data_IF_795593421125
#
_entry.id   IF_795593421125
#
_cell.length_a   1.000
_cell.length_b   1.000
_cell.length_c   1.000
_cell.angle_alpha   90.00
_cell.angle_beta   90.00
_cell.angle_gamma   90.00
#
_symmetry.space_group_name_H-M   'P 1'
#
loop_
_entity.id
_entity.type
_entity.pdbx_description
1 polymer ?
#
# COMPACT_ATOMS: atom_id res chain seq x y z
N UNK A 1 -13.25 13.19 -23.70
CA UNK A 1 -11.59 12.76 -23.56
C UNK A 1 -12.63 11.11 -24.19
N UNK A 2 -12.14 10.71 -25.24
CA UNK A 2 -12.17 9.15 -25.99
C UNK A 2 -11.31 8.74 -25.90
N UNK A 3 -11.08 7.52 -25.63
CA UNK A 3 -10.44 6.33 -25.54
C UNK A 3 -10.77 5.34 -26.27
N UNK A 4 -9.96 4.77 -27.07
CA UNK A 4 -10.45 4.15 -28.32
C UNK A 4 -9.44 3.14 -28.16
N UNK A 5 -9.40 1.82 -28.04
CA UNK A 5 -8.92 0.37 -27.58
C UNK A 5 -8.64 -0.16 -28.91
N UNK A 6 -7.38 -1.04 -29.49
CA UNK A 6 -7.14 -1.66 -30.51
C UNK A 6 -7.98 -2.61 -30.63
N UNK A 7 -7.71 -3.20 -31.99
CA UNK A 7 -8.61 -4.60 -32.04
C UNK A 7 -7.52 -5.46 -31.70
N UNK A 8 -8.27 -6.71 -31.02
CA UNK A 8 -7.75 -7.48 -30.22
C UNK A 8 -7.15 -8.69 -31.08
N UNK A 9 -7.82 -8.83 -32.74
CA UNK A 9 -7.19 -9.81 -33.56
C UNK A 9 -7.04 -11.01 -33.35
N UNK A 10 -7.19 -11.30 -32.44
CA UNK A 10 -7.29 -12.84 -31.51
C UNK A 10 -8.58 -13.09 -30.72
N UNK A 11 -8.70 -14.38 -30.72
CA UNK A 11 -9.72 -15.17 -29.90
C UNK A 11 -9.07 -14.83 -28.57
N UNK A 12 -9.80 -14.25 -27.75
CA UNK A 12 -9.36 -14.10 -26.02
C UNK A 12 -10.15 -14.70 -25.28
N UNK A 13 -9.73 -15.22 -24.17
CA UNK A 13 -11.10 -15.45 -22.95
C UNK A 13 -11.27 -14.10 -22.10
N UNK A 14 -12.17 -13.06 -22.19
CA UNK A 14 -11.85 -11.80 -21.32
C UNK A 14 -12.40 -12.30 -19.94
N UNK A 15 -11.95 -11.20 -18.83
CA UNK A 15 -12.37 -11.65 -17.89
C UNK A 15 -14.27 -11.45 -18.10
N UNK A 16 -14.39 -11.89 -16.62
CA UNK A 16 -16.25 -11.32 -16.92
C UNK A 16 -16.17 -9.78 -16.32
N UNK A 17 -17.19 -9.07 -16.88
CA UNK A 17 -17.43 -7.93 -16.78
C UNK A 17 -17.80 -7.50 -15.25
N UNK A 18 -17.92 -8.37 -14.19
CA UNK A 18 -18.05 -8.08 -13.01
C UNK A 18 -16.81 -8.41 -12.18
N UNK A 19 -15.98 -9.20 -12.55
CA UNK A 19 -14.75 -9.66 -11.48
C UNK A 19 -14.04 -8.30 -12.39
N UNK A 20 -13.55 -7.84 -13.90
CA UNK A 20 -12.88 -6.45 -14.41
C UNK A 20 -13.24 -5.87 -13.35
N UNK A 21 -14.38 -5.54 -13.17
CA UNK A 21 -14.81 -4.35 -12.71
C UNK A 21 -14.60 -4.14 -11.19
N UNK A 22 -14.77 -4.96 -10.60
CA UNK A 22 -14.02 -5.47 -9.37
C UNK A 22 -12.44 -5.06 -9.47
N UNK A 23 -11.73 -5.69 -9.81
CA UNK A 23 -10.72 -5.74 -10.38
C UNK A 23 -10.02 -4.07 -9.89
N UNK A 24 -10.56 -3.83 -11.14
CA UNK A 24 -10.29 -2.08 -11.61
C UNK A 24 -10.57 -0.90 -10.44
N UNK A 25 -11.82 -1.54 -9.88
CA UNK A 25 -12.48 -0.44 -9.00
C UNK A 25 -11.51 -0.66 -7.75
N UNK A 26 -10.72 -2.19 -7.70
CA UNK A 26 -9.97 -2.26 -5.95
C UNK A 26 -8.36 -1.25 -6.60
N UNK A 27 -8.15 -1.14 -7.81
CA UNK A 27 -6.69 -0.61 -8.10
C UNK A 27 -6.90 0.94 -7.93
N UNK A 28 -7.82 1.19 -8.26
CA UNK A 28 -8.52 2.94 -8.45
C UNK A 28 -9.01 3.17 -6.41
N UNK A 29 -9.51 2.53 -5.90
CA UNK A 29 -9.70 2.88 -4.55
C UNK A 29 -8.54 2.19 -3.10
N UNK A 30 -7.97 1.62 -3.72
CA UNK A 30 -6.55 1.32 -2.86
C UNK A 30 -6.17 2.45 -2.90
N UNK A 31 -5.72 3.17 -1.37
CA UNK A 31 -4.50 4.24 -1.26
C UNK A 31 -3.53 3.71 -1.26
N UNK A 32 -2.87 4.89 -2.51
CA UNK A 32 -1.09 4.45 -2.52
C UNK A 32 -0.51 5.61 -2.38
N UNK A 33 1.02 5.18 -2.22
CA UNK A 33 1.73 6.41 -1.72
C UNK A 33 1.78 6.83 -0.46
N UNK A 34 2.28 8.48 -0.17
CA UNK A 34 2.13 8.23 1.34
C UNK A 34 0.83 9.06 1.69
N UNK A 35 0.69 8.09 2.84
CA UNK A 35 -0.31 8.17 3.44
C UNK A 35 -0.87 9.23 4.50
N UNK A 36 0.44 9.87 5.67
CA UNK A 36 0.45 10.65 6.56
C UNK A 36 1.79 10.96 6.45
N UNK A 37 2.12 12.76 6.52
CA UNK A 37 3.49 12.69 7.02
C UNK A 37 3.30 13.60 8.23
N UNK A 38 4.93 14.00 8.93
CA UNK A 38 5.13 14.39 10.51
C UNK A 38 5.26 15.58 9.59
N UNK A 39 5.02 16.97 10.17
CA UNK A 39 4.88 18.33 9.73
C UNK A 39 5.99 19.09 10.76
N UNK A 40 6.46 18.17 11.69
CA UNK A 40 7.91 18.63 12.79
C UNK A 40 9.21 17.83 12.25
N UNK A 41 8.89 16.77 11.08
CA UNK A 41 10.64 15.88 11.06
C UNK A 41 10.56 16.04 9.48
N UNK A 42 9.59 16.86 8.74
CA UNK A 42 8.93 16.34 7.45
C UNK A 42 9.28 15.27 6.88
N UNK A 43 9.08 14.10 7.44
CA UNK A 43 9.03 12.65 7.24
C UNK A 43 7.51 12.24 6.90
N UNK A 44 7.25 11.08 5.99
CA UNK A 44 6.40 10.18 5.81
C UNK A 44 6.20 9.29 6.66
N UNK A 45 5.49 9.42 7.70
CA UNK A 45 5.14 8.72 8.58
C UNK A 45 4.30 7.09 8.35
N UNK A 46 3.32 7.22 7.81
CA UNK A 46 2.90 5.96 6.82
C UNK A 46 2.48 6.21 5.21
N UNK A 47 2.53 5.03 5.04
CA UNK A 47 2.39 4.78 2.82
C UNK A 47 1.65 3.82 2.85
N UNK A 48 1.26 3.30 1.80
CA UNK A 48 0.80 1.76 1.18
C UNK A 48 1.85 1.87 -0.75
N UNK A 49 2.04 0.51 -0.46
CA UNK A 49 2.29 0.40 -2.12
C UNK A 49 1.33 -0.91 -2.37
N UNK A 50 0.64 -0.60 -3.64
CA UNK A 50 0.23 -1.68 -4.78
C UNK A 50 1.11 -2.31 -5.51
N UNK A 51 1.95 -3.49 -4.91
CA UNK A 51 3.45 -3.52 -5.66
C UNK A 51 3.25 -5.13 -6.73
N UNK A 52 2.73 -5.34 -6.43
CA UNK A 52 2.43 -6.58 -7.22
C UNK A 52 -0.08 -7.20 -7.81
N UNK A 53 0.59 -7.74 -9.03
CA UNK A 53 -0.89 -7.80 -9.40
C UNK A 53 -0.70 -9.34 -9.95
N UNK A 54 -1.16 -10.08 -9.70
CA UNK A 54 -0.76 -11.47 -9.86
C UNK A 54 -2.29 -12.04 -10.43
N UNK A 55 -2.47 -12.77 -11.49
CA UNK A 55 -3.06 -13.51 -11.93
C UNK A 55 -2.80 -15.23 -12.10
N UNK A 56 -3.81 -16.34 -11.61
CA UNK A 56 -4.24 -17.85 -11.64
C UNK A 56 -5.12 -18.22 -12.42
N UNK A 57 -5.35 -19.36 -12.45
CA UNK A 57 -6.64 -20.16 -12.73
C UNK A 57 -7.40 -19.67 -12.08
N UNK A 58 -7.59 -19.49 -10.35
CA UNK A 58 -8.71 -19.37 -9.64
C UNK A 58 -8.73 -17.80 -9.83
N UNK A 59 -7.85 -16.80 -9.24
CA UNK A 59 -7.64 -15.80 -8.42
C UNK A 59 -7.15 -15.00 -9.22
N UNK A 60 -7.47 -13.51 -8.65
CA UNK A 60 -7.06 -12.27 -9.26
C UNK A 60 -6.44 -11.65 -7.75
N UNK A 61 -4.79 -11.71 -7.60
CA UNK A 61 -4.76 -10.99 -6.10
C UNK A 61 -3.84 -10.17 -6.72
N UNK A 62 -4.27 -8.83 -5.42
CA UNK A 62 -3.52 -7.71 -5.65
C UNK A 62 -2.83 -7.06 -3.99
N UNK A 63 -1.26 -7.37 -4.04
CA UNK A 63 -0.45 -7.28 -3.51
C UNK A 63 -0.40 -5.87 -2.82
N UNK A 64 -0.33 -5.57 -1.54
CA UNK A 64 -0.17 -4.34 -1.01
C UNK A 64 0.59 -4.16 0.42
N UNK A 65 1.91 -3.59 0.24
CA UNK A 65 3.40 -3.14 1.15
C UNK A 65 2.37 -1.90 1.83
N UNK A 66 1.48 -2.02 3.48
CA UNK A 66 1.61 -0.47 3.87
C UNK A 66 3.06 -0.99 4.77
N UNK A 67 3.42 0.25 5.35
CA UNK A 67 4.33 0.56 6.02
C UNK A 67 4.47 1.96 7.08
N UNK A 68 4.95 1.57 8.41
CA UNK A 68 4.65 2.74 8.90
C UNK A 68 5.81 3.06 10.07
N UNK A 69 6.52 4.03 10.24
CA UNK A 69 6.69 4.62 11.76
C UNK A 69 6.27 4.13 13.27
N UNK A 70 4.67 4.27 13.18
CA UNK A 70 3.67 4.07 14.14
C UNK A 70 2.59 3.23 13.82
N UNK A 71 2.75 2.02 14.79
CA UNK A 71 1.82 0.62 14.07
C UNK A 71 0.80 0.95 14.37
N UNK A 72 0.21 2.04 15.37
CA UNK A 72 -1.32 1.72 15.31
C UNK A 72 -2.22 2.51 14.03
N UNK A 73 -1.23 3.25 12.84
CA UNK A 73 -1.56 3.94 11.83
C UNK A 73 -1.82 2.76 10.92
N UNK A 74 -1.30 1.34 11.00
CA UNK A 74 -1.34 0.69 10.14
C UNK A 74 -2.49 -0.42 11.01
N UNK A 75 -2.73 -0.69 12.05
CA UNK A 75 -3.69 -1.69 12.74
C UNK A 75 -4.94 -0.87 12.82
N UNK A 76 -4.80 0.26 13.08
CA UNK A 76 -6.12 1.28 13.32
C UNK A 76 -6.86 1.63 12.07
N UNK A 77 -5.91 2.25 10.96
CA UNK A 77 -6.37 3.06 9.80
C UNK A 77 -6.04 2.62 8.67
N UNK A 78 -4.58 1.84 8.46
CA UNK A 78 -4.51 1.52 6.93
C UNK A 78 -5.49 -0.12 6.63
N UNK A 79 -5.36 -1.40 8.50
CA UNK A 79 -5.95 -2.43 7.46
C UNK A 79 -7.46 -2.19 7.96
N UNK A 80 -7.91 -0.68 8.61
CA UNK A 80 -9.78 -0.86 8.42
C UNK A 80 -10.40 -0.76 6.87
N UNK A 81 -9.38 0.29 6.52
CA UNK A 81 -9.65 1.06 5.23
C UNK A 81 -9.71 -0.07 3.93
N UNK A 82 -8.46 -1.01 4.10
CA UNK A 82 -8.21 -2.21 2.99
C UNK A 82 -9.85 -2.97 3.36
N UNK A 83 -10.02 -3.42 4.35
CA UNK A 83 -11.19 -4.68 4.77
C UNK A 83 -12.52 -3.91 4.45
N UNK A 84 -12.89 -2.31 4.78
CA UNK A 84 -13.79 -1.82 4.33
C UNK A 84 -14.27 -1.47 2.65
N UNK A 85 -12.72 -1.71 2.12
CA UNK A 85 -12.80 -1.60 0.42
C UNK A 85 -13.11 -3.13 0.16
N UNK A 86 -12.93 -3.96 0.67
CA UNK A 86 -12.54 -5.74 0.41
C UNK A 86 -14.39 -5.92 0.59
N UNK A 87 -15.14 -5.46 1.77
CA UNK A 87 -16.47 -5.40 1.62
C UNK A 87 -17.02 -4.94 0.52
N UNK A 88 -16.85 -3.44 0.28
CA UNK A 88 -17.90 -2.71 -0.71
C UNK A 88 -17.42 -3.19 -2.03
N UNK A 89 -16.71 -4.38 -2.48
CA UNK A 89 -16.34 -4.96 -3.37
C UNK A 89 -16.76 -5.98 -3.44
N UNK A 90 -16.97 -6.61 -2.55
CA UNK A 90 -17.10 -8.16 -2.27
C UNK A 90 -15.65 -8.24 -2.96
N UNK A 91 -14.81 -8.60 -1.91
CA UNK A 91 -13.06 -9.00 -2.32
C UNK A 91 -12.53 -9.27 -1.06
N UNK A 92 -12.32 -10.33 -0.77
CA UNK A 92 -11.56 -10.93 0.42
C UNK A 92 -10.24 -9.95 0.44
N UNK A 93 -10.15 -9.53 2.01
CA UNK A 93 -9.11 -8.70 2.61
C UNK A 93 -8.29 -9.52 3.61
N UNK A 94 -7.47 -10.14 2.93
CA UNK A 94 -5.92 -10.83 4.05
C UNK A 94 -5.09 -9.59 4.98
N UNK A 95 -5.41 -9.09 5.74
CA UNK A 95 -4.46 -8.15 6.76
C UNK A 95 -3.42 -9.31 7.35
N UNK A 96 -2.02 -9.25 7.39
CA UNK A 96 -1.15 -9.76 8.18
C UNK A 96 0.38 -9.04 7.71
N UNK A 97 1.58 -9.98 8.46
CA UNK A 97 2.69 -9.45 8.14
C UNK A 97 3.05 -8.42 8.65
N UNK A 98 2.31 -8.26 9.85
CA UNK A 98 2.88 -6.76 10.61
C UNK A 98 4.42 -7.38 11.30
N UNK A 99 5.21 -6.15 11.29
CA UNK A 99 6.78 -5.85 12.24
C UNK A 99 6.05 -4.51 12.68
N UNK A 100 7.10 -4.58 13.71
CA UNK A 100 7.24 -3.37 14.74
C UNK A 100 7.68 -2.30 13.84
N UNK A 101 7.59 -0.87 14.27
CA UNK A 101 8.03 0.25 13.42
C UNK A 101 9.63 0.27 14.64
N UNK A 102 10.50 1.28 14.27
CA UNK A 102 11.11 2.08 14.95
C UNK A 102 11.19 3.23 15.01
N UNK A 103 10.51 4.38 15.97
CA UNK A 103 9.98 5.18 16.81
C UNK A 103 11.48 6.42 16.53
N UNK A 104 10.67 7.21 15.80
CA UNK A 104 12.06 8.32 16.15
C UNK A 104 11.95 8.58 17.60
N UNK A 105 13.41 8.73 18.38
CA UNK A 105 13.39 8.96 19.65
C UNK A 105 14.03 10.45 19.58
N UNK A 106 13.63 11.69 19.78
CA UNK A 106 13.76 12.63 20.21
C UNK A 106 15.03 12.98 20.64
N UNK A 107 15.29 12.63 21.88
CA UNK A 107 16.79 12.70 22.20
C UNK A 107 17.25 11.11 22.31
N UNK A 108 18.70 11.11 21.85
CA UNK A 108 19.73 9.78 21.56
C UNK A 108 20.61 10.69 21.48
N UNK A 109 21.60 10.24 23.01
CA UNK A 109 22.89 9.99 22.98
C UNK A 109 23.45 9.33 22.44
N UNK A 110 23.45 8.19 21.64
CA UNK A 110 23.73 7.64 21.04
C UNK A 110 23.72 7.95 19.48
N UNK A 111 22.81 8.94 19.10
CA UNK A 111 22.43 9.43 17.73
C UNK A 111 23.77 10.45 17.54
N UNK A 112 23.93 11.40 18.69
CA UNK A 112 24.66 12.48 18.93
C UNK A 112 26.18 11.82 18.63
N UNK A 113 26.93 11.14 19.53
CA UNK A 113 28.15 10.37 19.02
C UNK A 113 28.29 10.52 17.87
N UNK A 114 27.62 9.44 17.36
CA UNK A 114 27.08 8.87 15.93
C UNK A 114 27.34 10.09 14.83
N UNK A 115 27.27 11.29 14.70
CA UNK A 115 27.07 12.33 14.34
C UNK A 115 28.45 12.96 14.17
N UNK A 116 28.73 13.29 15.57
CA UNK A 116 29.93 14.13 16.25
C UNK A 116 30.76 13.31 15.20
N UNK A 117 31.00 11.63 15.61
CA UNK A 117 32.40 10.93 15.21
C UNK A 117 32.46 11.15 13.60
N UNK A 118 31.41 11.11 12.70
CA UNK A 118 31.19 10.60 11.61
C UNK A 118 31.87 12.33 10.69
N UNK A 119 31.65 13.38 11.52
CA UNK A 119 31.64 14.56 11.58
C UNK A 119 33.64 14.76 11.26
N UNK A 120 34.01 14.20 11.88
CA UNK A 120 35.59 14.05 11.95
C UNK A 120 36.43 13.47 10.86
N UNK A 121 35.77 12.55 10.46
CA UNK A 121 36.07 12.03 9.07
C UNK A 121 36.07 12.80 8.09
#
# INVERSE_FOLDING_TARGET
MEVYLDALNTEEYPLKKEVFRKTVSAVNLIPIGALSRSTVINLVISSNNLGVITQDEEFITVHNQARSSVSTLLTHNVAPVMKQIGEALGIECIVGGYYPGWEYAKESRIRDICTDTYRQV
#
